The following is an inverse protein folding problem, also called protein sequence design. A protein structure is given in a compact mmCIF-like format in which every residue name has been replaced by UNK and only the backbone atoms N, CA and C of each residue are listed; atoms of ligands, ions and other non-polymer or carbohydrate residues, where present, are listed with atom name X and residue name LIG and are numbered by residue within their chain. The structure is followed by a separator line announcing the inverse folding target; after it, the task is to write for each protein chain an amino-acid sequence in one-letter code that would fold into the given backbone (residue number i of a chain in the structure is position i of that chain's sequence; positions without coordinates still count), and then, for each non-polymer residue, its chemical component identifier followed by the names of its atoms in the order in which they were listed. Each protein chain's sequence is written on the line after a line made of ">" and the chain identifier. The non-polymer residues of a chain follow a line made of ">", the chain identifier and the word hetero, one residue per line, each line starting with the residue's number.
data_IF_604595999350
#
_entry.id   IF_604595999350
#
_cell.length_a   1.000
_cell.length_b   1.000
_cell.length_c   1.000
_cell.angle_alpha   90.00
_cell.angle_beta   90.00
_cell.angle_gamma   90.00
#
_symmetry.space_group_name_H-M   'P 1'
#
loop_
_entity.id
_entity.type
_entity.pdbx_description
1 polymer ?
#
# COMPACT_ATOMS: atom_id res chain seq x y z
N UNK A 1 84.22 -29.52 -0.38
CA UNK A 1 83.09 -30.65 -1.13
C UNK A 1 81.35 -29.74 -0.33
N UNK A 2 80.97 -29.53 -2.07
CA UNK A 2 79.84 -28.39 -1.77
C UNK A 2 78.71 -29.96 -2.54
N UNK A 3 77.25 -30.18 -1.81
CA UNK A 3 76.93 -31.29 -2.31
C UNK A 3 75.39 -30.23 -2.56
N UNK A 4 75.42 -29.83 -3.96
CA UNK A 4 73.86 -29.33 -4.16
C UNK A 4 73.43 -30.39 -4.09
N UNK A 5 72.08 -30.80 -3.40
CA UNK A 5 70.72 -31.43 -3.72
C UNK A 5 70.09 -30.41 -4.56
N UNK A 6 70.42 -30.76 -6.00
CA UNK A 6 68.72 -30.50 -6.68
C UNK A 6 67.75 -31.29 -6.32
N UNK A 7 66.77 -30.85 -6.02
CA UNK A 7 65.30 -30.96 -5.68
C UNK A 7 64.48 -31.00 -7.08
N UNK A 8 64.51 -32.46 -7.86
CA UNK A 8 63.81 -32.64 -9.15
C UNK A 8 62.48 -32.37 -8.75
N UNK A 9 61.96 -30.82 -9.28
CA UNK A 9 60.62 -30.21 -9.24
C UNK A 9 59.88 -31.60 -10.44
N UNK A 10 59.45 -32.61 -10.86
CA UNK A 10 59.05 -33.58 -11.57
C UNK A 10 57.72 -32.92 -12.02
N UNK A 11 57.67 -32.45 -13.12
CA UNK A 11 56.94 -31.67 -13.57
C UNK A 11 55.73 -32.89 -14.08
N UNK A 12 55.15 -33.07 -13.44
CA UNK A 12 53.48 -34.34 -13.92
C UNK A 12 52.70 -33.69 -15.14
N UNK A 13 52.95 -33.61 -16.48
CA UNK A 13 52.06 -33.27 -16.93
C UNK A 13 50.48 -33.36 -16.84
N UNK A 14 49.72 -32.91 -16.47
CA UNK A 14 48.15 -33.02 -16.34
C UNK A 14 47.59 -34.28 -17.48
N UNK A 15 47.04 -35.26 -17.27
CA UNK A 15 46.37 -35.82 -18.43
C UNK A 15 44.95 -35.76 -18.87
N UNK A 16 44.81 -36.22 -19.94
CA UNK A 16 43.69 -35.33 -20.52
C UNK A 16 42.35 -35.96 -19.70
N UNK A 17 42.33 -37.07 -19.22
CA UNK A 17 41.37 -37.35 -18.44
C UNK A 17 40.74 -36.44 -17.15
N UNK A 18 42.33 -35.91 -16.53
CA UNK A 18 42.02 -35.04 -15.83
C UNK A 18 41.06 -33.70 -15.66
N UNK A 19 41.91 -33.77 -16.83
CA UNK A 19 41.50 -31.77 -17.68
C UNK A 19 40.13 -31.67 -17.89
N UNK A 20 39.46 -33.25 -18.43
CA UNK A 20 38.14 -33.37 -18.59
C UNK A 20 37.57 -33.75 -17.28
N UNK A 21 37.70 -34.12 -16.15
CA UNK A 21 36.87 -34.14 -14.97
C UNK A 21 36.66 -33.23 -14.24
N UNK A 22 37.94 -32.28 -14.52
CA UNK A 22 38.19 -30.82 -14.27
C UNK A 22 36.78 -29.95 -14.61
N UNK A 23 37.04 -30.08 -15.63
CA UNK A 23 35.82 -29.25 -16.53
C UNK A 23 34.27 -29.21 -16.20
N UNK A 24 34.04 -30.95 -16.20
CA UNK A 24 32.94 -31.25 -15.38
C UNK A 24 32.81 -30.96 -14.25
N UNK A 25 33.61 -31.05 -13.51
CA UNK A 25 33.05 -30.51 -12.12
C UNK A 25 33.14 -28.90 -12.01
N UNK A 26 33.95 -27.98 -12.62
CA UNK A 26 33.91 -26.62 -12.47
C UNK A 26 32.70 -26.17 -13.60
N UNK A 27 31.96 -27.17 -14.44
CA UNK A 27 30.50 -26.48 -15.14
C UNK A 27 29.58 -26.78 -14.36
N UNK A 28 29.41 -27.79 -13.45
CA UNK A 28 28.54 -27.90 -12.49
C UNK A 28 28.50 -27.07 -11.18
N UNK A 29 29.88 -26.95 -10.61
CA UNK A 29 30.13 -25.91 -9.37
C UNK A 29 29.08 -24.20 -10.19
N UNK A 30 29.64 -24.03 -11.60
CA UNK A 30 29.38 -22.77 -12.45
C UNK A 30 27.81 -22.51 -12.31
N UNK A 31 27.63 -23.73 -12.99
CA UNK A 31 26.13 -23.83 -13.23
C UNK A 31 24.99 -23.79 -11.36
N UNK A 32 25.29 -24.59 -10.33
CA UNK A 32 24.76 -24.43 -9.12
C UNK A 32 24.91 -22.73 -8.61
N UNK A 33 26.13 -22.20 -8.63
CA UNK A 33 26.05 -21.20 -8.53
C UNK A 33 25.19 -19.92 -9.33
N UNK A 34 25.42 -20.29 -10.34
CA UNK A 34 24.10 -19.10 -11.45
C UNK A 34 23.05 -19.40 -10.81
N UNK A 35 22.48 -20.53 -10.37
CA UNK A 35 21.33 -20.74 -10.07
C UNK A 35 20.82 -20.13 -8.52
N UNK A 36 21.96 -20.30 -7.77
CA UNK A 36 21.62 -19.57 -6.56
C UNK A 36 21.49 -18.17 -6.61
N UNK A 37 22.32 -17.49 -7.65
CA UNK A 37 22.30 -15.97 -7.96
C UNK A 37 20.99 -15.24 -8.26
N UNK A 38 20.35 -16.18 -9.23
CA UNK A 38 19.29 -16.01 -9.68
C UNK A 38 18.10 -16.34 -8.91
N UNK A 39 17.60 -17.17 -8.10
CA UNK A 39 17.19 -17.19 -6.75
C UNK A 39 17.15 -15.87 -5.84
N UNK A 40 18.43 -15.67 -5.34
CA UNK A 40 18.49 -14.55 -4.25
C UNK A 40 18.49 -13.06 -4.70
N UNK A 41 18.49 -12.59 -6.24
CA UNK A 41 18.05 -12.38 -6.74
C UNK A 41 16.63 -11.73 -7.10
N UNK A 42 15.87 -12.58 -7.09
CA UNK A 42 14.14 -12.74 -7.23
C UNK A 42 13.92 -12.71 -5.75
N UNK A 43 14.34 -13.26 -4.80
CA UNK A 43 14.00 -13.44 -3.66
C UNK A 43 14.03 -11.70 -2.72
N UNK A 44 14.98 -10.85 -3.05
CA UNK A 44 15.56 -9.68 -3.01
C UNK A 44 14.26 -8.59 -3.60
N UNK A 45 14.09 -9.35 -4.70
CA UNK A 45 13.28 -7.69 -6.00
C UNK A 45 11.86 -8.15 -4.66
N UNK A 46 11.31 -9.69 -4.55
CA UNK A 46 10.10 -9.99 -3.68
C UNK A 46 10.15 -8.98 -2.40
N UNK A 47 11.20 -9.48 -1.63
CA UNK A 47 11.11 -8.63 -0.42
C UNK A 47 10.99 -6.87 -0.40
N UNK A 48 11.56 -6.25 -1.55
CA UNK A 48 11.57 -4.96 -1.79
C UNK A 48 10.33 -4.87 -2.23
N UNK A 49 9.20 -5.68 -3.26
CA UNK A 49 7.94 -5.04 -3.72
C UNK A 49 7.38 -5.10 -2.84
N UNK A 50 7.52 -6.42 -1.45
CA UNK A 50 6.43 -6.34 -0.17
C UNK A 50 6.76 -5.55 0.76
N UNK A 51 7.69 -4.69 1.13
CA UNK A 51 8.28 -3.73 1.63
C UNK A 51 7.41 -2.49 1.06
N UNK A 52 7.68 -2.06 0.16
CA UNK A 52 7.58 -1.07 -0.65
C UNK A 52 5.34 -0.67 -0.88
N UNK A 53 4.81 -2.05 -1.10
CA UNK A 53 3.58 -2.13 -1.08
C UNK A 53 2.96 -1.85 0.80
N UNK A 54 3.65 -2.22 1.85
CA UNK A 54 3.84 -2.13 3.16
C UNK A 54 3.78 -0.56 3.44
N UNK A 55 4.48 -0.08 3.12
CA UNK A 55 4.85 1.63 3.62
C UNK A 55 3.82 2.25 2.00
N UNK A 56 3.65 1.85 1.50
CA UNK A 56 2.32 2.49 0.71
C UNK A 56 1.15 2.68 1.25
N UNK A 57 0.42 1.22 1.51
CA UNK A 57 -0.52 1.33 2.37
C UNK A 57 -0.78 1.78 3.51
N UNK A 58 0.46 1.82 4.30
CA UNK A 58 0.46 2.51 5.79
C UNK A 58 0.26 4.13 5.21
N UNK A 59 0.89 4.63 4.21
CA UNK A 59 0.63 5.97 3.57
C UNK A 59 -1.08 6.50 3.59
N UNK A 60 -1.46 5.42 2.52
CA UNK A 60 -2.96 5.73 2.15
C UNK A 60 -3.83 5.45 3.44
N UNK A 61 -3.96 4.41 4.47
CA UNK A 61 -4.16 4.76 5.72
C UNK A 61 -4.13 5.76 6.61
N UNK A 62 -2.97 6.24 6.77
CA UNK A 62 -2.47 7.39 7.33
C UNK A 62 -3.20 8.54 6.82
N UNK A 63 -3.42 8.68 5.62
CA UNK A 63 -3.95 9.85 4.57
C UNK A 63 -5.29 9.80 4.76
N UNK A 64 -5.83 9.00 4.77
CA UNK A 64 -7.30 8.77 4.84
C UNK A 64 -7.99 8.39 6.64
N UNK A 65 -7.31 8.35 7.22
CA UNK A 65 -6.78 8.23 8.91
C UNK A 65 -7.33 10.28 8.94
N UNK A 66 -6.06 10.34 8.90
CA UNK A 66 -6.54 12.17 8.98
C UNK A 66 -7.42 12.88 7.86
N UNK A 67 -7.76 12.78 7.16
CA UNK A 67 -8.91 13.31 6.24
C UNK A 67 -9.85 12.91 6.88
N UNK A 68 -10.07 11.78 6.97
CA UNK A 68 -11.47 11.44 8.68
C UNK A 68 -11.58 11.75 9.61
N UNK A 69 -10.08 12.57 10.24
CA UNK A 69 -10.29 12.99 11.45
C UNK A 69 -10.80 14.90 11.31
N UNK A 70 -10.36 15.02 10.20
CA UNK A 70 -10.85 16.57 9.84
C UNK A 70 -12.36 16.74 9.72
N UNK A 71 -12.95 15.48 9.32
CA UNK A 71 -14.37 15.42 8.83
C UNK A 71 -14.98 16.20 9.57
N UNK A 72 -15.89 16.90 9.26
CA UNK A 72 -16.66 18.19 10.34
C UNK A 72 -18.26 18.13 10.13
N UNK A 73 -19.15 18.49 10.93
CA UNK A 73 -20.20 18.29 10.99
C UNK A 73 -20.63 20.08 11.03
N UNK A 74 -21.14 20.47 9.79
CA UNK A 74 -21.31 22.18 9.51
C UNK A 74 -22.84 22.24 9.38
N UNK A 75 -23.97 21.20 9.65
CA UNK A 75 -25.27 21.60 9.67
C UNK A 75 -25.91 21.02 10.89
N UNK A 76 -24.94 20.35 11.68
CA UNK A 76 -26.08 19.91 13.03
C UNK A 76 -26.30 17.87 12.26
N UNK A 77 -25.67 17.57 11.11
CA UNK A 77 -25.78 16.67 10.83
C UNK A 77 -24.65 15.75 10.58
N UNK A 78 -24.45 14.68 10.30
CA UNK A 78 -22.92 13.37 10.18
C UNK A 78 -22.58 14.32 9.31
N UNK A 79 -21.14 14.18 9.73
CA UNK A 79 -20.05 14.63 8.12
C UNK A 79 -20.20 13.50 7.18
N UNK A 80 -20.58 13.14 7.08
CA UNK A 80 -20.57 11.34 6.09
C UNK A 80 -22.05 11.69 5.72
N UNK A 81 -21.48 11.75 4.16
CA UNK A 81 -22.65 12.53 3.16
C UNK A 81 -23.08 10.48 2.52
N UNK A 82 -22.08 9.95 2.11
CA UNK A 82 -22.59 8.37 1.56
C UNK A 82 -21.35 7.72 2.08
N UNK A 83 -21.81 6.39 2.34
CA UNK A 83 -21.21 5.24 2.81
C UNK A 83 -21.60 4.00 1.99
N UNK A 84 -20.71 3.41 1.54
CA UNK A 84 -20.60 1.96 1.76
C UNK A 84 -19.44 1.00 1.67
N UNK A 85 -19.44 -0.50 1.27
CA UNK A 85 -18.57 -0.76 1.88
C UNK A 85 -16.93 -0.54 0.61
N UNK A 86 -17.64 -0.18 -0.12
CA UNK A 86 -15.95 0.01 -1.18
C UNK A 86 -16.11 2.05 -1.65
N UNK A 87 -17.02 2.64 -0.95
CA UNK A 87 -16.96 4.10 -1.37
C UNK A 87 -17.10 4.46 0.00
N UNK A 88 -16.66 6.24 0.69
CA UNK A 88 -17.01 6.88 1.43
C UNK A 88 -17.08 8.24 1.17
N UNK A 89 -17.89 8.90 1.17
CA UNK A 89 -17.66 10.49 1.36
C UNK A 89 -17.84 10.86 2.33
N UNK A 90 -17.39 12.29 2.70
CA UNK A 90 -17.72 13.18 3.92
C UNK A 90 -17.20 14.31 3.45
N UNK A 91 -17.61 15.24 4.54
CA UNK A 91 -17.21 17.16 4.30
C UNK A 91 -16.40 17.66 5.44
N UNK A 92 -15.07 18.18 4.89
CA UNK A 92 -14.29 17.96 5.64
C UNK A 92 -13.96 19.85 5.42
N UNK A 93 -12.93 20.95 6.09
CA UNK A 93 -13.22 22.32 6.53
C UNK A 93 -11.71 22.40 5.35
N UNK A 94 -11.82 23.60 4.80
CA UNK A 94 -10.76 24.22 3.83
C UNK A 94 -10.24 25.21 4.80
N UNK A 95 -8.94 25.07 5.06
CA UNK A 95 -8.40 26.08 5.86
C UNK A 95 -7.91 27.49 4.65
N UNK A 96 -8.36 27.10 3.60
CA UNK A 96 -8.28 28.56 2.97
C UNK A 96 -8.92 29.49 3.14
N UNK A 97 -8.63 30.83 2.94
CA UNK A 97 -9.18 31.76 3.04
C UNK A 97 -9.40 32.72 1.95
N UNK A 98 -11.00 32.88 1.46
CA UNK A 98 -12.16 32.53 2.55
C UNK A 98 -12.58 31.06 2.49
N UNK A 99 -13.16 30.72 3.59
CA UNK A 99 -14.00 29.61 3.99
C UNK A 99 -14.24 29.15 3.38
N UNK A 100 -14.04 27.45 2.67
CA UNK A 100 -14.86 26.65 2.35
C UNK A 100 -14.89 25.43 2.83
N UNK A 101 -15.84 24.72 2.51
CA UNK A 101 -16.05 22.81 2.61
C UNK A 101 -15.36 22.27 1.65
N UNK A 102 -14.66 21.18 1.71
CA UNK A 102 -14.31 20.08 0.91
C UNK A 102 -15.15 18.97 1.07
N UNK A 103 -14.96 18.55 0.44
CA UNK A 103 -16.12 16.81 -0.14
C UNK A 103 -14.96 16.02 -0.72
N UNK A 104 -14.72 15.17 0.12
CA UNK A 104 -13.52 14.14 0.12
C UNK A 104 -14.38 12.49 0.25
N UNK A 105 -13.74 12.35 -1.13
CA UNK A 105 -14.38 10.98 -1.68
C UNK A 105 -13.44 10.00 -1.88
N UNK A 106 -13.64 8.55 -1.26
CA UNK A 106 -12.66 7.33 -1.10
C UNK A 106 -13.57 6.45 -2.23
N UNK A 107 -12.80 5.75 -3.10
CA UNK A 107 -13.64 4.80 -3.50
C UNK A 107 -12.92 3.51 -3.82
N UNK A 108 -12.85 2.09 -4.13
CA UNK A 108 -12.23 1.35 -4.22
C UNK A 108 -12.80 0.78 -5.66
N UNK A 109 -12.21 1.04 -6.61
CA UNK A 109 -12.36 0.24 -8.40
C UNK A 109 -11.21 -0.28 -9.32
N UNK A 110 -11.55 -1.67 -8.78
CA UNK A 110 -10.25 -2.46 -10.20
C UNK A 110 -9.22 -2.96 -8.93
N UNK A 111 -9.74 -2.84 -7.82
CA UNK A 111 -8.31 -3.07 -6.44
C UNK A 111 -7.40 -1.90 -6.73
N UNK A 112 -8.13 -0.60 -6.88
CA UNK A 112 -7.11 0.18 -6.78
C UNK A 112 -7.70 1.12 -5.68
N UNK A 113 -7.11 2.32 -4.49
CA UNK A 113 -8.32 2.90 -3.62
C UNK A 113 -8.04 4.44 -4.29
N UNK A 114 -8.86 5.07 -4.75
CA UNK A 114 -9.09 6.33 -5.48
C UNK A 114 -9.43 7.38 -4.44
N UNK A 115 -8.60 8.93 -4.58
CA UNK A 115 -9.25 9.78 -3.56
C UNK A 115 -9.86 11.02 -4.31
N UNK A 116 -11.15 11.36 -4.18
CA UNK A 116 -11.52 13.09 -5.17
C UNK A 116 -11.76 13.76 -4.14
N UNK A 117 -11.17 15.14 -4.31
CA UNK A 117 -11.72 16.38 -3.24
C UNK A 117 -12.17 17.42 -4.33
N UNK A 118 -13.36 17.47 -3.61
CA UNK A 118 -13.92 18.96 -4.87
C UNK A 118 -14.50 20.02 -3.30
N UNK A 119 -14.13 21.31 -3.65
CA UNK A 119 -14.47 22.25 -3.33
C UNK A 119 -15.60 22.80 -3.36
N UNK A 120 -16.35 23.39 -2.13
CA UNK A 120 -17.69 24.27 -1.97
C UNK A 120 -17.88 25.21 -2.90
N UNK A 121 -18.51 25.36 -4.11
CA UNK A 121 -18.78 26.90 -4.57
C UNK A 121 -19.01 27.95 -3.90
N UNK A 122 -19.55 27.87 -3.12
CA UNK A 122 -19.86 29.22 -1.97
C UNK A 122 -18.70 29.02 -1.01
N UNK A 123 -19.00 30.47 -0.78
CA UNK A 123 -17.82 30.86 0.95
C UNK A 123 -18.33 31.19 2.24
N UNK A 124 -18.20 31.08 3.36
CA UNK A 124 -18.50 31.24 4.62
C UNK A 124 -19.38 30.60 5.47
N UNK A 125 -20.52 29.93 4.71
CA UNK A 125 -21.74 29.71 5.65
C UNK A 125 -22.32 28.74 4.80
N UNK A 126 -23.32 27.82 5.33
CA UNK A 126 -24.36 26.90 4.62
C UNK A 126 -25.25 27.74 3.77
N UNK A 127 -26.45 27.25 3.15
CA UNK A 127 -26.39 25.22 2.63
C UNK A 127 -24.92 25.82 1.73
N UNK A 128 -24.26 24.74 1.87
CA UNK A 128 -23.38 24.48 0.98
C UNK A 128 -23.87 23.52 -0.73
N UNK A 129 -22.97 24.84 -1.71
CA UNK A 129 -23.35 24.25 -2.66
C UNK A 129 -21.92 23.79 -3.71
N UNK A 130 -21.49 22.27 -4.31
CA UNK A 130 -21.31 21.55 -4.87
C UNK A 130 -20.77 21.68 -6.44
N UNK A 131 -19.58 22.11 -7.14
CA UNK A 131 -19.96 21.90 -8.46
C UNK A 131 -20.32 20.28 -8.93
N UNK A 132 -21.34 20.59 -10.43
CA UNK A 132 -22.02 19.54 -11.01
C UNK A 132 -21.11 18.32 -10.86
N UNK A 133 -19.63 18.20 -10.62
CA UNK A 133 -18.89 16.86 -11.13
C UNK A 133 -18.14 17.13 -9.70
N UNK A 134 -17.77 16.00 -9.94
CA UNK A 134 -16.63 15.45 -8.53
C UNK A 134 -15.12 16.29 -8.99
N UNK A 135 -14.30 16.33 -8.33
CA UNK A 135 -12.80 16.76 -8.50
C UNK A 135 -12.37 15.44 -9.17
N UNK A 136 -11.11 15.50 -9.75
CA UNK A 136 -10.08 14.81 -10.28
C UNK A 136 -10.24 13.66 -9.34
N UNK A 137 -10.22 12.45 -10.03
CA UNK A 137 -10.25 11.24 -9.01
C UNK A 137 -8.44 10.80 -8.99
N UNK A 138 -7.52 10.31 -7.91
CA UNK A 138 -6.04 10.28 -7.94
C UNK A 138 -5.98 9.15 -7.48
N UNK A 139 -5.64 7.95 -7.76
CA UNK A 139 -5.26 6.63 -7.55
C UNK A 139 -4.12 6.99 -6.23
N UNK A 140 -4.33 6.25 -5.04
CA UNK A 140 -3.48 6.62 -3.76
C UNK A 140 -3.02 5.02 -3.57
N UNK A 141 -3.58 3.99 -3.79
CA UNK A 141 -3.16 2.53 -3.75
C UNK A 141 -3.19 1.72 -4.34
N UNK A 142 -2.50 1.45 -5.32
CA UNK A 142 -3.41 -0.39 -5.98
C UNK A 142 -3.12 -1.60 -4.52
N UNK A 143 -3.27 -2.86 -5.71
CA UNK A 143 -3.47 -4.02 -5.03
C UNK A 143 -3.70 -4.23 -4.41
N UNK A 144 -5.77 -3.39 -3.97
CA UNK A 144 -5.72 -4.34 -2.64
C UNK A 144 -6.98 -5.39 -3.76
N UNK A 145 -6.92 -6.73 -2.79
CA UNK A 145 -7.40 -7.70 -2.87
C UNK A 145 -9.16 -7.62 -2.05
N UNK A 146 -8.99 -6.70 -1.43
CA UNK A 146 -10.50 -7.27 -0.67
C UNK A 146 -11.62 -5.98 -1.28
N UNK A 147 -12.84 -6.96 -1.65
CA UNK A 147 -14.02 -5.66 -2.34
C UNK A 147 -14.57 -4.63 -1.55
N UNK A 148 -13.99 -5.05 0.12
CA UNK A 148 -15.03 -4.47 1.11
C UNK A 148 -13.66 -3.99 2.18
N UNK A 149 -13.79 -2.45 2.19
CA UNK A 149 -12.63 -2.02 2.87
C UNK A 149 -13.31 -1.02 3.53
N UNK A 150 -14.58 -0.24 3.97
CA UNK A 150 -15.10 0.22 4.74
C UNK A 150 -15.71 -0.67 6.25
N UNK A 151 -15.59 0.15 7.17
CA UNK A 151 -16.65 -0.91 8.02
C UNK A 151 -17.28 0.32 9.00
N UNK A 152 -18.43 0.66 9.26
CA UNK A 152 -18.85 1.84 9.85
C UNK A 152 -19.49 1.56 11.53
N UNK A 153 -19.48 1.94 12.12
CA UNK A 153 -19.96 1.72 13.62
C UNK A 153 -20.46 3.16 14.29
N UNK A 154 -21.36 3.05 14.75
CA UNK A 154 -22.07 4.19 15.79
C UNK A 154 -21.65 4.30 16.98
N UNK A 155 -22.21 5.52 17.95
CA UNK A 155 -21.96 5.40 18.56
C UNK A 155 -21.65 4.26 20.51
N UNK A 156 -22.66 3.49 19.61
CA UNK A 156 -22.70 2.19 20.77
C UNK A 156 -21.35 1.32 20.43
N UNK A 157 -20.78 1.28 19.20
CA UNK A 157 -19.88 0.35 18.38
C UNK A 157 -20.79 -0.63 18.02
N UNK A 158 -22.02 -0.63 17.74
CA UNK A 158 -22.74 -1.84 16.79
C UNK A 158 -22.10 -1.30 15.12
N UNK A 159 -22.18 -1.83 14.34
CA UNK A 159 -22.65 -2.00 12.81
C UNK A 159 -23.77 -0.95 12.39
N UNK A 160 -23.62 -0.26 11.75
CA UNK A 160 -24.74 0.84 11.32
C UNK A 160 -24.29 0.91 10.11
N UNK A 161 -25.24 1.00 8.90
CA UNK A 161 -25.15 1.59 7.46
C UNK A 161 -26.35 3.11 7.54
N UNK A 162 -26.58 3.64 8.42
CA UNK A 162 -27.23 5.10 8.40
C UNK A 162 -25.58 6.22 8.67
N UNK A 163 -25.68 6.68 7.58
CA UNK A 163 -24.65 7.85 7.79
C UNK A 163 -24.71 9.16 8.80
N UNK A 164 -25.52 9.29 9.12
CA UNK A 164 -26.35 9.80 10.21
C UNK A 164 -25.93 9.15 11.60
N UNK A 165 -25.66 7.89 12.05
CA UNK A 165 -25.22 7.62 12.99
C UNK A 165 -23.83 7.28 12.90
N UNK A 166 -23.14 7.52 12.10
CA UNK A 166 -21.68 7.02 12.10
C UNK A 166 -20.73 7.71 12.84
N UNK A 167 -20.32 7.15 14.17
CA UNK A 167 -19.37 7.75 14.91
C UNK A 167 -17.59 7.43 14.40
N UNK A 168 -17.50 6.27 13.91
CA UNK A 168 -16.16 5.67 13.66
C UNK A 168 -16.11 4.71 12.55
N UNK A 169 -14.92 4.59 11.69
CA UNK A 169 -14.86 3.94 10.78
C UNK A 169 -13.46 2.72 10.70
N UNK A 170 -14.17 1.85 10.29
CA UNK A 170 -12.67 0.94 10.68
C UNK A 170 -12.29 0.67 8.88
N UNK A 171 -10.99 1.07 8.68
CA UNK A 171 -10.46 1.07 7.37
C UNK A 171 -9.83 -0.34 7.40
N UNK A 172 -10.19 -1.22 6.20
CA UNK A 172 -9.26 -2.62 6.22
C UNK A 172 -8.80 -2.49 4.94
N UNK A 173 -7.36 -2.62 4.74
CA UNK A 173 -6.76 -2.97 3.46
C UNK A 173 -6.41 -3.87 3.32
N UNK A 174 -6.42 -5.03 2.30
CA UNK A 174 -5.64 -6.35 2.01
C UNK A 174 -4.41 -5.91 0.77
N UNK A 175 -3.36 -5.72 1.16
CA UNK A 175 -2.58 -6.03 -0.33
C UNK A 175 -1.86 -7.02 -0.33
N UNK A 176 -1.75 -7.45 -1.96
CA UNK A 176 -0.81 -8.08 -2.07
C UNK A 176 0.15 -8.10 -3.53
N UNK A 177 1.01 -8.60 -3.50
CA UNK A 177 2.03 -7.81 -4.61
C UNK A 177 1.36 -9.07 -6.34
N UNK A 178 1.32 -7.66 -7.42
CA UNK A 178 1.04 -8.18 -8.10
C UNK A 178 1.93 -9.16 -9.23
N UNK A 179 2.40 -9.72 -9.05
CA UNK A 179 2.99 -10.93 -9.62
C UNK A 179 3.14 -12.39 -8.21
N UNK A 180 1.95 -12.21 -7.70
CA UNK A 180 1.26 -13.52 -7.06
C UNK A 180 2.18 -14.21 -6.51
N UNK A 181 3.44 -13.69 -5.95
CA UNK A 181 4.06 -14.48 -5.03
C UNK A 181 4.62 -14.57 -3.67
N UNK A 182 3.87 -13.48 -3.31
CA UNK A 182 3.93 -12.84 -1.63
C UNK A 182 2.39 -13.13 -1.18
N UNK A 183 2.62 -13.24 0.46
CA UNK A 183 1.26 -13.34 0.40
C UNK A 183 0.61 -12.21 0.62
N UNK A 184 -0.82 -12.21 1.29
CA UNK A 184 -1.70 -10.96 0.94
C UNK A 184 -1.42 -10.41 2.69
N UNK A 185 -1.13 -9.23 3.04
CA UNK A 185 -0.71 -8.01 4.12
C UNK A 185 -2.05 -7.46 4.58
N UNK A 186 -2.80 -7.68 5.33
CA UNK A 186 -3.74 -6.77 6.15
C UNK A 186 -3.15 -5.71 6.70
N UNK A 187 -3.75 -4.32 6.60
CA UNK A 187 -3.37 -3.38 7.44
C UNK A 187 -5.29 -2.68 7.58
N UNK A 188 -5.27 -2.33 9.19
CA UNK A 188 -6.61 -1.97 9.74
C UNK A 188 -6.51 -0.76 10.90
N UNK A 189 -6.98 -0.07 10.04
CA UNK A 189 -7.52 1.23 11.25
C UNK A 189 -8.81 1.59 11.62
N UNK A 190 -8.98 1.92 13.06
CA UNK A 190 -10.28 2.82 13.37
C UNK A 190 -9.86 3.67 13.72
N UNK A 191 -11.15 4.97 13.24
CA UNK A 191 -10.64 6.31 12.87
C UNK A 191 -12.37 6.65 13.50
N UNK A 192 -12.55 7.23 14.60
CA UNK A 192 -13.00 8.50 15.15
C UNK A 192 -13.79 9.62 14.81
N UNK A 193 -14.80 9.59 13.87
CA UNK A 193 -15.16 10.97 13.65
C UNK A 193 -15.42 12.07 14.67
N UNK A 194 -14.77 13.25 14.57
CA UNK A 194 -15.27 14.24 15.81
C UNK A 194 -16.43 14.62 15.31
N UNK A 195 -17.89 14.54 16.24
CA UNK A 195 -18.85 15.86 16.21
C UNK A 195 -18.70 16.53 17.07
N UNK A 196 -18.31 17.55 16.27
CA UNK A 196 -18.90 18.99 17.46
C UNK A 196 -20.29 18.66 17.68
N UNK A 197 -19.92 19.18 19.32
CA UNK A 197 -21.51 19.47 19.80
C UNK A 197 -22.10 20.58 19.83
#
# INVERSE_FOLDING_TARGET
>A
MSNRLRTLCGERGFTLIELLAAMAILGTLVGAFGQMLITTSKSSARTEEQATLQDLARTAIGGLSRDLREATNTLGTSPVESLSASTLTFDAPDEATPFHLRRISYRLVGGELDRSVTTSVNTGNAPWTWPGTSGPWVGTLDSITNGSIFTYYDATGALTTDPTAVRSVRITLAVAPKQNQGGTSTYSALVSIRTLQ
#
